data_IF_637435184676
#
_entry.id   IF_637435184676
#
_cell.length_a   1.000
_cell.length_b   1.000
_cell.length_c   1.000
_cell.angle_alpha   90.00
_cell.angle_beta   90.00
_cell.angle_gamma   90.00
#
_symmetry.space_group_name_H-M   'P 1'
#
loop_
_entity.id
_entity.type
_entity.pdbx_description
1 polymer ?
#
# COMPACT_ATOMS: atom_id res chain seq x y z
N UNK A 1 1.82 1.15 11.44
CA UNK A 1 2.73 0.25 10.27
C UNK A 1 2.83 -1.01 11.40
N UNK A 2 2.68 -2.34 10.98
CA UNK A 2 3.24 -3.63 11.81
C UNK A 2 4.18 -3.57 12.05
N UNK A 3 4.75 -4.74 13.33
CA UNK A 3 5.83 -4.87 13.75
C UNK A 3 6.85 -5.72 12.47
N UNK A 4 6.01 -6.49 11.77
CA UNK A 4 6.99 -6.79 10.69
C UNK A 4 7.37 -5.75 9.90
N UNK A 5 6.32 -4.86 9.15
CA UNK A 5 6.71 -3.75 8.08
C UNK A 5 7.97 -3.39 9.01
N UNK A 6 8.13 -2.91 10.09
CA UNK A 6 8.80 -1.81 10.64
C UNK A 6 10.43 -3.09 10.91
N UNK A 7 10.52 -3.93 10.44
CA UNK A 7 11.71 -5.12 10.35
C UNK A 7 12.49 -4.68 9.27
N UNK A 8 11.13 -5.32 8.19
CA UNK A 8 11.60 -5.20 6.90
C UNK A 8 12.27 -4.06 6.38
N UNK A 9 11.63 -2.72 6.75
CA UNK A 9 12.07 -1.49 6.16
C UNK A 9 13.69 -1.29 6.66
N UNK A 10 14.12 -2.06 7.70
CA UNK A 10 15.70 -1.53 8.06
C UNK A 10 16.51 -2.33 7.02
N UNK A 11 15.81 -3.59 6.74
CA UNK A 11 16.65 -4.47 6.04
C UNK A 11 16.40 -4.25 4.32
N UNK A 12 15.49 -3.63 3.93
CA UNK A 12 15.36 -3.51 2.50
C UNK A 12 15.74 -1.89 1.98
N UNK A 13 15.87 -0.96 3.14
CA UNK A 13 15.44 0.02 2.43
C UNK A 13 16.72 0.94 3.27
N UNK A 14 17.11 1.86 2.91
CA UNK A 14 17.98 2.85 3.73
C UNK A 14 17.03 4.08 4.82
N UNK A 15 15.95 3.41 4.71
CA UNK A 15 14.68 4.74 5.65
C UNK A 15 14.95 4.04 6.88
N UNK A 16 14.96 5.11 7.90
CA UNK A 16 14.40 4.96 9.48
C UNK A 16 13.01 4.81 9.63
N UNK A 17 12.74 4.21 10.62
CA UNK A 17 11.09 4.01 10.84
C UNK A 17 10.91 6.19 11.16
N UNK A 18 10.70 6.85 11.85
CA UNK A 18 10.58 7.71 11.89
C UNK A 18 10.65 8.29 10.48
N UNK A 19 11.67 7.61 9.16
CA UNK A 19 11.98 8.60 8.29
C UNK A 19 10.67 8.35 7.15
N UNK A 20 10.36 7.26 7.39
CA UNK A 20 9.10 6.74 6.69
C UNK A 20 7.94 7.07 7.16
N UNK A 21 7.35 7.26 8.40
CA UNK A 21 6.25 7.85 9.41
C UNK A 21 5.96 9.36 8.84
N UNK A 22 7.44 10.30 9.08
CA UNK A 22 7.60 11.38 8.52
C UNK A 22 7.05 11.85 6.84
N UNK A 23 7.07 10.81 6.06
CA UNK A 23 6.60 11.20 4.57
C UNK A 23 5.02 10.85 4.52
N UNK A 24 4.32 11.12 6.05
CA UNK A 24 2.47 11.26 5.77
C UNK A 24 2.33 12.60 6.30
N UNK A 25 2.02 13.19 5.17
CA UNK A 25 1.56 14.56 5.26
C UNK A 25 0.57 14.76 6.05
N UNK A 26 -0.21 13.78 6.73
CA UNK A 26 -1.28 14.00 8.15
C UNK A 26 -0.97 13.48 9.15
N UNK A 27 -1.65 11.97 9.88
CA UNK A 27 -1.40 11.63 10.98
C UNK A 27 -1.03 10.03 10.73
N UNK A 28 0.30 9.76 11.68
CA UNK A 28 0.09 8.20 12.00
C UNK A 28 -0.11 8.12 13.22
N UNK A 29 -0.85 6.85 13.50
CA UNK A 29 -1.34 6.00 14.62
C UNK A 29 -0.56 4.62 14.96
N UNK A 30 -0.58 4.15 15.80
CA UNK A 30 -0.38 3.08 16.37
C UNK A 30 -1.08 1.70 15.96
N UNK A 31 -0.29 0.77 16.05
CA UNK A 31 -1.31 -0.71 14.86
C UNK A 31 -1.87 -0.85 16.43
N UNK A 32 -1.67 -0.29 18.16
CA UNK A 32 -2.48 -0.63 18.79
C UNK A 32 -3.67 0.19 19.62
N UNK A 33 -3.84 1.01 18.71
CA UNK A 33 -4.50 2.21 18.83
C UNK A 33 -6.29 2.15 18.65
N UNK A 34 -7.10 1.20 19.23
CA UNK A 34 -8.15 1.07 18.85
C UNK A 34 -8.63 2.34 18.81
N UNK A 35 -8.01 3.53 19.55
CA UNK A 35 -9.32 4.43 19.73
C UNK A 35 -9.00 5.20 18.52
N UNK A 36 -8.26 5.06 17.51
CA UNK A 36 -8.13 6.05 15.82
C UNK A 36 -9.36 6.01 15.93
N UNK A 37 -9.57 6.93 14.90
CA UNK A 37 -11.45 7.57 14.18
C UNK A 37 -11.53 6.32 12.76
N UNK A 38 -9.84 6.01 12.55
CA UNK A 38 -9.91 4.73 11.64
C UNK A 38 -10.87 3.43 11.91
N UNK A 39 -10.88 3.27 13.12
CA UNK A 39 -11.50 2.01 13.78
C UNK A 39 -13.45 2.25 13.24
N UNK A 40 -13.81 3.33 12.96
CA UNK A 40 -15.01 3.57 13.05
C UNK A 40 -15.34 3.66 11.45
N UNK A 41 -16.61 2.31 11.77
CA UNK A 41 -17.58 3.00 10.73
C UNK A 41 -18.14 4.29 10.09
N UNK A 42 -17.79 5.15 11.03
CA UNK A 42 -18.56 6.38 10.64
C UNK A 42 -17.35 7.38 10.18
N UNK A 43 -16.28 6.90 10.19
CA UNK A 43 -14.85 8.02 9.23
C UNK A 43 -15.39 8.01 7.53
N UNK A 44 -14.59 9.11 7.21
CA UNK A 44 -14.80 9.15 6.50
C UNK A 44 -13.35 9.23 5.73
N UNK A 45 -13.64 8.15 5.03
CA UNK A 45 -12.18 7.74 4.12
C UNK A 45 -12.77 7.42 2.65
N UNK A 46 -11.80 8.23 1.81
CA UNK A 46 -11.57 7.59 0.38
C UNK A 46 -11.30 6.45 -0.33
N UNK A 47 -10.21 5.92 0.69
CA UNK A 47 -9.93 4.35 0.53
C UNK A 47 -8.49 4.21 1.16
N UNK A 48 -8.30 2.44 1.33
CA UNK A 48 -7.43 2.16 2.03
C UNK A 48 -6.40 1.34 1.06
N UNK A 49 -5.50 1.27 1.06
CA UNK A 49 -4.19 0.38 0.73
C UNK A 49 -3.77 -0.29 1.56
N UNK A 50 -2.97 -1.33 1.13
CA UNK A 50 -1.99 -2.28 2.31
C UNK A 50 -1.28 -2.54 1.65
N UNK A 51 -0.08 -2.05 1.12
CA UNK A 51 1.48 -2.10 0.43
C UNK A 51 2.91 -2.16 1.29
N UNK A 52 3.67 -3.48 1.26
CA UNK A 52 3.29 -4.79 0.77
C UNK A 52 2.12 -4.69 1.91
N UNK A 53 1.20 -6.40 1.08
CA UNK A 53 0.61 -7.22 2.57
C UNK A 53 1.04 -8.34 2.88
N UNK A 54 1.27 -8.92 3.94
CA UNK A 54 1.84 -9.82 4.27
C UNK A 54 0.63 -11.04 4.60
N UNK A 55 0.72 -12.54 4.26
CA UNK A 55 -0.49 -13.56 4.12
C UNK A 55 -1.08 -13.33 5.24
N UNK A 56 -0.36 -13.29 6.83
CA UNK A 56 -1.00 -12.90 7.70
C UNK A 56 -2.15 -12.00 8.20
N UNK A 57 -1.70 -10.63 7.47
CA UNK A 57 -2.50 -9.26 7.44
C UNK A 57 -3.85 -10.17 6.82
N UNK A 58 -3.53 -10.12 5.52
CA UNK A 58 -4.54 -10.94 4.31
C UNK A 58 -5.68 -11.91 4.99
N UNK A 59 -5.08 -12.87 5.42
CA UNK A 59 -6.12 -13.86 6.43
C UNK A 59 -6.43 -13.06 7.82
N UNK A 60 -5.90 -12.19 8.40
CA UNK A 60 -6.58 -11.69 9.75
C UNK A 60 -7.72 -11.03 8.89
N UNK A 61 -7.97 -10.33 7.69
CA UNK A 61 -8.85 -9.38 7.61
C UNK A 61 -10.00 -10.32 6.90
N UNK A 62 -9.42 -11.50 6.28
CA UNK A 62 -10.37 -12.39 5.27
C UNK A 62 -11.10 -13.14 6.67
N UNK A 63 -10.62 -13.58 7.48
CA UNK A 63 -11.32 -14.09 8.81
C UNK A 63 -12.38 -13.22 9.66
N UNK A 64 -11.72 -11.58 9.37
CA UNK A 64 -12.61 -10.68 10.10
C UNK A 64 -12.07 -10.47 11.81
N UNK A 65 -10.71 -11.13 12.38
CA UNK A 65 -10.10 -10.82 13.54
C UNK A 65 -10.06 -9.57 14.36
N UNK A 66 -9.61 -8.86 13.29
CA UNK A 66 -9.89 -7.23 13.86
C UNK A 66 -9.32 -7.06 15.14
N UNK A 67 -7.67 -7.95 15.05
CA UNK A 67 -7.10 -7.69 16.17
C UNK A 67 -6.26 -6.53 16.38
N UNK A 68 -5.94 -5.67 15.37
CA UNK A 68 -5.35 -4.51 15.01
C UNK A 68 -6.09 -3.73 14.30
N UNK A 69 -5.04 -2.55 14.51
CA UNK A 69 -5.81 -1.35 13.83
C UNK A 69 -5.92 -0.88 12.10
N UNK A 70 -4.86 -2.17 11.68
CA UNK A 70 -4.59 -2.38 10.24
C UNK A 70 -5.89 -3.14 9.84
N UNK A 71 -6.28 -4.40 10.13
CA UNK A 71 -7.13 -5.58 10.43
C UNK A 71 -8.33 -4.66 10.53
N UNK A 72 -8.48 -4.30 11.14
CA UNK A 72 -10.24 -3.58 12.21
C UNK A 72 -10.38 -2.46 10.71
N UNK A 73 -9.50 -1.17 10.31
CA UNK A 73 -9.35 -0.43 9.31
C UNK A 73 -9.90 -0.72 8.22
N UNK A 74 -9.56 -2.09 7.44
CA UNK A 74 -9.55 -2.40 6.54
C UNK A 74 -11.01 -2.92 6.29
N UNK A 75 -12.04 -3.63 7.41
CA UNK A 75 -13.37 -3.59 7.18
C UNK A 75 -14.26 -2.58 6.69
N UNK A 76 -13.93 -1.23 6.62
CA UNK A 76 -14.13 -0.11 5.75
C UNK A 76 -14.29 -0.37 4.20
N UNK A 77 -12.94 -1.32 3.58
CA UNK A 77 -13.45 -1.75 2.46
C UNK A 77 -11.52 -0.91 2.13
N UNK A 78 -10.56 -2.14 1.73
CA UNK A 78 -9.34 -1.95 1.42
C UNK A 78 -8.91 -2.73 0.01
N UNK A 79 -7.74 -1.94 -0.65
CA UNK A 79 -7.48 -2.28 -1.81
C UNK A 79 -6.00 -3.44 -1.19
N UNK A 80 -6.01 -4.71 -1.46
CA UNK A 80 -4.98 -5.39 -1.38
C UNK A 80 -4.30 -5.36 -2.52
N UNK A 81 -3.03 -4.66 -2.27
CA UNK A 81 -2.01 -4.39 -3.45
C UNK A 81 -1.04 -5.92 -3.27
N UNK A 82 -0.81 -7.03 -4.36
CA UNK A 82 0.74 -7.76 -4.21
C UNK A 82 1.61 -6.99 -4.89
N UNK A 83 2.88 -7.47 -4.70
CA UNK A 83 4.08 -7.09 -4.95
C UNK A 83 4.09 -8.01 -6.38
N UNK A 84 3.56 -7.65 -7.14
CA UNK A 84 3.58 -8.14 -8.79
C UNK A 84 3.78 -7.17 -9.79
N UNK A 85 5.34 -7.48 -10.27
CA UNK A 85 5.78 -6.57 -10.92
C UNK A 85 5.47 -6.91 -12.39
N UNK A 86 5.32 -5.74 -13.20
CA UNK A 86 5.06 -5.93 -14.65
C UNK A 86 6.00 -6.10 -15.33
N UNK A 87 6.89 -6.72 -15.88
CA UNK A 87 7.80 -6.85 -17.19
C UNK A 87 7.39 -6.48 -18.20
N UNK A 88 6.22 -6.76 -18.87
CA UNK A 88 5.79 -6.37 -20.14
C UNK A 88 6.10 -4.93 -20.69
N UNK A 89 6.33 -4.38 -19.47
CA UNK A 89 6.93 -2.56 -19.99
C UNK A 89 8.51 -2.60 -20.19
N UNK A 90 8.78 -3.71 -20.28
CA UNK A 90 10.30 -3.99 -20.34
C UNK A 90 11.65 -2.77 -19.59
N UNK A 91 11.39 -3.05 -18.08
CA UNK A 91 12.20 -2.41 -17.45
C UNK A 91 13.37 -2.44 -17.45
N UNK A 92 14.32 -1.06 -17.19
CA UNK A 92 16.10 -1.13 -17.49
C UNK A 92 16.29 -1.33 -15.75
N UNK A 93 15.19 -1.14 -15.04
CA UNK A 93 16.05 -1.34 -13.45
C UNK A 93 15.12 -1.56 -12.78
N UNK A 94 15.30 -1.84 -11.09
CA UNK A 94 14.60 -1.92 -9.98
C UNK A 94 13.75 -0.67 -9.72
N UNK A 95 13.88 0.63 -9.85
CA UNK A 95 13.49 1.60 -9.81
C UNK A 95 12.22 1.73 -10.75
N UNK A 96 12.03 1.30 -12.22
CA UNK A 96 11.30 1.17 -12.61
C UNK A 96 10.33 0.32 -12.66
N UNK A 97 10.17 -1.10 -11.98
CA UNK A 97 9.20 -2.24 -11.31
C UNK A 97 9.10 -1.14 -10.12
N UNK A 98 9.22 -0.47 -9.01
CA UNK A 98 8.49 -0.25 -8.26
C UNK A 98 8.22 1.04 -8.66
N UNK A 99 8.68 1.98 -9.07
CA UNK A 99 7.31 3.33 -10.04
C UNK A 99 6.11 2.49 -10.97
N UNK A 100 6.85 1.93 -11.10
CA UNK A 100 5.00 1.17 -12.05
C UNK A 100 4.33 0.33 -10.90
N UNK A 101 4.76 0.01 -9.76
CA UNK A 101 3.78 -0.88 -8.78
C UNK A 101 3.07 0.51 -8.20
N UNK A 102 3.96 1.68 -8.04
CA UNK A 102 3.53 3.28 -7.27
C UNK A 102 2.23 3.83 -7.71
N UNK A 103 2.82 3.73 -9.20
CA UNK A 103 1.69 4.39 -10.31
C UNK A 103 0.55 3.49 -10.59
N UNK A 104 0.17 2.38 -10.78
CA UNK A 104 -1.12 1.57 -10.53
C UNK A 104 -1.46 1.66 -8.93
N UNK A 105 -0.89 1.85 -7.69
CA UNK A 105 -1.21 1.94 -6.64
C UNK A 105 -2.04 3.69 -6.85
N UNK A 106 -1.55 4.21 -7.60
CA UNK A 106 -2.01 5.59 -7.44
C UNK A 106 -2.70 6.22 -8.29
N UNK A 107 -3.20 5.19 -9.16
CA UNK A 107 -4.43 4.85 -10.29
C UNK A 107 -5.45 4.14 -9.54
N UNK A 108 -5.45 3.04 -8.58
CA UNK A 108 -6.51 2.73 -7.73
C UNK A 108 -7.28 3.78 -7.32
N UNK A 109 -6.54 4.97 -6.86
CA UNK A 109 -7.46 5.94 -6.00
C UNK A 109 -7.49 7.23 -7.26
N UNK A 110 -7.20 6.80 -8.22
CA UNK A 110 -7.47 8.06 -9.78
C UNK A 110 -6.96 9.18 -8.52
N UNK A 111 -5.24 8.89 -8.80
CA UNK A 111 -4.39 10.08 -8.75
C UNK A 111 -3.23 10.31 -9.53
N UNK A 112 -3.28 10.92 -10.16
CA UNK A 112 -1.83 11.27 -11.36
C UNK A 112 -1.04 10.64 -10.54
N UNK A 113 -0.53 9.54 -11.79
CA UNK A 113 0.93 9.18 -11.35
C UNK A 113 2.13 9.86 -11.70
N UNK A 114 2.12 11.05 -12.10
CA UNK A 114 3.56 12.56 -12.26
C UNK A 114 3.95 11.66 -13.18
N UNK A 115 3.88 11.32 -14.00
CA UNK A 115 4.75 10.95 -14.91
C UNK A 115 5.91 9.60 -14.68
N UNK A 116 5.70 8.95 -12.94
CA UNK A 116 5.74 7.57 -12.62
C UNK A 116 5.88 6.48 -13.32
N UNK A 117 4.77 6.54 -14.40
CA UNK A 117 4.49 5.53 -15.60
C UNK A 117 3.86 6.66 -17.15
N UNK A 118 4.86 6.60 -17.84
CA UNK A 118 4.18 6.84 -19.03
C UNK A 118 3.36 5.99 -19.97
N UNK A 119 2.57 6.60 -20.33
CA UNK A 119 1.14 6.31 -21.58
C UNK A 119 1.76 4.89 -22.23
N UNK A 120 3.31 4.73 -22.83
CA UNK A 120 3.50 3.86 -23.75
C UNK A 120 4.25 2.28 -22.52
N UNK A 121 3.95 2.57 -20.97
CA UNK A 121 4.74 1.30 -20.19
C UNK A 121 3.29 1.17 -19.61
N UNK A 122 1.90 1.52 -20.20
CA UNK A 122 0.65 0.99 -19.61
C UNK A 122 0.35 -0.12 -20.74
N UNK A 123 -0.04 -1.37 -19.96
CA UNK A 123 -0.96 -2.10 -20.76
C UNK A 123 -2.37 -2.24 -21.52
N UNK A 124 -2.50 -2.02 -22.86
CA UNK A 124 -3.65 -2.13 -23.56
C UNK A 124 -4.23 -3.44 -23.82
N UNK A 125 -3.97 -4.46 -23.71
CA UNK A 125 -4.26 -5.45 -24.19
C UNK A 125 -3.30 -6.19 -25.51
N UNK A 126 -3.20 -7.48 -25.85
CA UNK A 126 -2.80 -8.30 -26.75
C UNK A 126 -3.49 -7.41 -28.61
N UNK A 127 -2.80 -6.91 -29.02
CA UNK A 127 -3.20 -5.84 -30.37
C UNK A 127 -3.87 -7.52 -31.38
N UNK A 128 -4.69 -7.78 -31.45
CA UNK A 128 -5.50 -8.89 -32.07
C UNK A 128 -4.35 -8.11 -33.98
#
# INVERSE_FOLDING_TARGET
>A
MSKWAQATIKYETSYSIPDVAGLATGRTWSISDMAAPMSSGSWKCDGMLIAPCSVKTLAAIRAGYAEDLISRSADLGVIIFPAVPAFYARPKGLDDVVNHSVARIMDCFGIDPEGLMPEEGRWHGFRK
#
